data_IF_028485458796
#
_entry.id   IF_028485458796
#
_cell.length_a   1.000
_cell.length_b   1.000
_cell.length_c   1.000
_cell.angle_alpha   90.00
_cell.angle_beta   90.00
_cell.angle_gamma   90.00
#
_symmetry.space_group_name_H-M   'P 1'
#
loop_
_entity.id
_entity.type
_entity.pdbx_description
1 polymer ?
#
# COMPACT_ATOMS: atom_id res chain seq x y z
N UNK A 1 20.63 -23.30 13.16
CA UNK A 1 19.70 -23.14 12.91
C UNK A 1 19.26 -21.19 12.58
N UNK A 2 19.33 -20.83 11.17
CA UNK A 2 19.05 -19.60 11.20
C UNK A 2 17.81 -19.16 11.88
N UNK A 3 16.91 -18.62 12.47
CA UNK A 3 15.73 -17.82 12.54
C UNK A 3 15.48 -17.45 11.24
N UNK A 4 14.75 -17.28 10.33
CA UNK A 4 14.42 -16.41 9.03
C UNK A 4 13.41 -15.91 9.94
N UNK A 5 13.19 -14.42 9.81
CA UNK A 5 12.45 -13.40 10.14
C UNK A 5 11.35 -13.88 8.79
N UNK A 6 10.27 -13.68 9.16
CA UNK A 6 9.44 -14.26 8.33
C UNK A 6 8.97 -15.73 7.12
N UNK A 7 7.97 -16.23 7.60
CA UNK A 7 7.14 -16.88 6.60
C UNK A 7 7.27 -18.36 7.75
N UNK A 8 6.59 -17.78 8.72
CA UNK A 8 5.92 -18.41 9.75
C UNK A 8 6.02 -18.86 11.44
N UNK A 9 6.63 -18.24 11.66
CA UNK A 9 7.17 -18.08 13.32
C UNK A 9 7.31 -16.80 13.85
N UNK A 10 7.86 -16.07 12.79
CA UNK A 10 7.61 -14.64 14.17
C UNK A 10 7.30 -13.39 12.69
N UNK A 11 6.53 -12.33 13.54
CA UNK A 11 6.05 -11.44 12.51
C UNK A 11 7.51 -10.36 12.01
N UNK A 12 7.56 -10.11 11.13
CA UNK A 12 8.75 -9.30 10.72
C UNK A 12 8.84 -7.89 11.48
N UNK A 13 10.09 -7.23 12.17
CA UNK A 13 10.29 -6.39 12.42
C UNK A 13 9.65 -5.05 11.64
N UNK A 14 8.82 -4.40 11.84
CA UNK A 14 8.34 -3.33 11.10
C UNK A 14 9.79 -2.15 11.05
N UNK A 15 9.69 -1.28 9.80
CA UNK A 15 10.90 -0.50 9.24
C UNK A 15 9.80 0.92 9.40
N UNK A 16 10.34 1.77 10.45
CA UNK A 16 9.48 3.34 10.60
C UNK A 16 9.89 3.72 10.18
N UNK A 17 8.95 4.88 9.36
CA UNK A 17 9.75 5.64 8.73
C UNK A 17 8.63 7.19 8.69
N UNK A 18 9.42 8.34 9.12
CA UNK A 18 9.27 9.50 9.28
C UNK A 18 8.27 10.31 7.93
N UNK A 19 7.28 10.55 8.74
CA UNK A 19 6.41 11.18 7.31
C UNK A 19 5.91 12.54 8.23
N UNK A 20 6.36 13.49 7.45
CA UNK A 20 6.39 15.02 8.00
C UNK A 20 5.35 15.77 7.80
N UNK A 21 4.88 16.53 8.68
CA UNK A 21 3.21 17.49 8.64
C UNK A 21 3.22 18.27 7.34
N UNK A 22 4.76 18.44 6.26
CA UNK A 22 4.72 19.27 5.54
C UNK A 22 4.40 18.29 4.52
N UNK A 23 5.02 17.07 4.25
CA UNK A 23 4.69 16.07 3.08
C UNK A 23 3.26 15.42 3.47
N UNK A 24 2.87 15.45 4.55
CA UNK A 24 1.34 14.90 4.65
C UNK A 24 0.36 16.03 4.68
N UNK A 25 0.65 17.23 4.20
CA UNK A 25 -0.32 18.59 3.93
C UNK A 25 0.01 18.27 2.69
N UNK A 26 0.88 17.70 1.77
CA UNK A 26 1.45 17.55 0.07
C UNK A 26 0.48 16.71 -0.12
N UNK A 27 0.57 15.67 0.05
CA UNK A 27 -0.28 14.07 0.28
C UNK A 27 -1.76 14.57 -0.07
N UNK A 28 -1.95 15.45 1.10
CA UNK A 28 -3.68 15.77 1.15
C UNK A 28 -4.29 16.13 -0.08
N UNK A 29 -3.31 17.67 -0.01
CA UNK A 29 -3.64 18.19 -1.70
C UNK A 29 -3.93 17.51 -2.68
N UNK A 30 -2.99 16.48 -2.95
CA UNK A 30 -2.67 15.22 -4.05
C UNK A 30 -4.88 14.74 -3.99
N UNK A 31 -4.63 14.01 -2.74
CA UNK A 31 -6.06 13.34 -1.99
C UNK A 31 -7.19 14.01 -2.40
N UNK A 32 -7.05 14.78 -2.59
CA UNK A 32 -8.30 16.12 -2.63
C UNK A 32 -8.40 16.36 -4.14
N UNK A 33 -7.31 17.01 -4.91
CA UNK A 33 -7.55 16.44 -5.78
C UNK A 33 -7.56 15.28 -6.73
N UNK A 34 -7.54 14.03 -6.51
CA UNK A 34 -7.76 13.19 -7.16
C UNK A 34 -9.22 12.66 -6.43
N UNK A 35 -9.44 13.11 -5.36
CA UNK A 35 -10.93 12.90 -4.97
C UNK A 35 -12.22 13.51 -6.07
N UNK A 36 -11.56 14.82 -6.48
CA UNK A 36 -12.49 15.65 -7.27
C UNK A 36 -12.44 15.38 -8.63
N UNK A 37 -11.11 14.29 -9.11
CA UNK A 37 -11.25 14.23 -10.67
C UNK A 37 -11.67 13.04 -10.59
N UNK A 38 -11.83 11.59 -9.84
CA UNK A 38 -12.58 10.62 -9.25
C UNK A 38 -14.47 10.86 -9.40
N UNK A 39 -14.56 12.18 -9.05
CA UNK A 39 -15.74 12.19 -8.49
C UNK A 39 -16.00 11.12 -7.51
N UNK A 40 -15.11 10.98 -6.53
CA UNK A 40 -15.34 9.25 -5.60
C UNK A 40 -16.70 9.91 -4.76
N UNK A 41 -16.28 11.42 -3.78
CA UNK A 41 -17.33 11.94 -2.97
C UNK A 41 -19.04 11.55 -3.31
N UNK A 42 -18.89 12.33 -5.20
CA UNK A 42 -20.40 12.41 -5.90
C UNK A 42 -20.98 10.87 -5.69
N UNK A 43 -20.17 9.88 -5.72
CA UNK A 43 -21.08 8.43 -6.36
C UNK A 43 -21.43 8.05 -5.46
N UNK A 44 -22.94 7.46 -5.89
CA UNK A 44 -24.11 7.20 -5.15
C UNK A 44 -24.16 5.51 -4.58
N UNK A 45 -22.82 4.90 -5.12
CA UNK A 45 -22.83 3.71 -4.84
C UNK A 45 -22.03 3.52 -3.31
N UNK A 46 -21.51 2.27 -3.02
CA UNK A 46 -20.58 2.43 -1.55
C UNK A 46 -19.39 2.59 -1.45
N UNK A 47 -18.74 3.54 -2.42
CA UNK A 47 -17.61 3.58 -2.90
C UNK A 47 -17.49 5.39 -2.59
N UNK A 48 -18.46 5.80 -3.39
CA UNK A 48 -18.70 7.46 -2.80
C UNK A 48 -18.90 8.00 -1.45
N UNK A 49 -19.83 6.45 -0.57
CA UNK A 49 -19.89 6.46 0.33
C UNK A 49 -18.98 6.18 1.80
N UNK A 50 -17.69 5.53 1.34
CA UNK A 50 -15.88 5.14 1.81
C UNK A 50 -16.61 4.33 2.35
N UNK A 51 -15.70 3.48 3.10
CA UNK A 51 -15.30 2.17 3.96
C UNK A 51 -15.20 3.16 5.41
N UNK A 52 -14.31 4.18 5.65
CA UNK A 52 -13.69 4.84 6.31
C UNK A 52 -14.36 5.63 6.61
N UNK A 53 -14.84 6.26 7.81
CA UNK A 53 -15.62 7.81 8.55
C UNK A 53 -14.08 8.80 8.48
N UNK A 54 -14.65 9.82 8.06
CA UNK A 54 -13.93 11.19 8.25
C UNK A 54 -13.50 11.62 8.99
N UNK A 55 -12.50 11.86 9.36
CA UNK A 55 -12.20 12.73 11.23
C UNK A 55 -10.89 13.48 11.13
N UNK A 56 -10.51 14.18 12.19
CA UNK A 56 -9.51 15.34 12.62
C UNK A 56 -8.08 14.33 12.18
N UNK A 57 -6.87 14.77 11.86
CA UNK A 57 -5.63 14.23 11.81
C UNK A 57 -5.23 15.56 12.30
N UNK A 58 -4.43 15.66 13.60
CA UNK A 58 -4.07 16.90 14.24
C UNK A 58 -3.13 17.88 13.51
N UNK A 59 -2.12 17.70 12.89
CA UNK A 59 -2.13 19.45 12.11
C UNK A 59 -2.62 19.63 10.72
N UNK A 60 -2.87 18.61 10.25
CA UNK A 60 -3.72 18.39 8.75
C UNK A 60 -5.39 19.04 9.02
N UNK A 61 -6.06 18.90 10.59
CA UNK A 61 -7.28 19.16 10.71
C UNK A 61 -8.67 18.11 10.07
N UNK A 62 -9.91 19.11 9.96
CA UNK A 62 -10.53 17.56 9.49
C UNK A 62 -10.54 17.27 8.36
N UNK A 63 -10.13 15.65 8.20
CA UNK A 63 -10.27 14.94 6.67
C UNK A 63 -11.37 14.65 5.86
N UNK A 64 -11.60 14.63 5.19
CA UNK A 64 -13.54 13.53 4.71
C UNK A 64 -12.68 12.64 4.49
N UNK A 65 -14.28 11.79 4.29
CA UNK A 65 -14.18 9.94 4.40
C UNK A 65 -13.31 9.46 3.31
N UNK A 66 -13.46 10.72 2.06
CA UNK A 66 -13.28 9.96 1.01
C UNK A 66 -11.69 10.30 0.65
N UNK A 67 -11.34 11.70 0.65
CA UNK A 67 -9.83 11.94 0.90
C UNK A 67 -9.21 11.13 1.75
N UNK A 68 -10.04 10.56 3.23
CA UNK A 68 -8.70 10.14 4.11
C UNK A 68 -8.52 9.13 3.40
N UNK A 69 -9.41 8.00 2.84
CA UNK A 69 -8.72 6.83 1.81
C UNK A 69 -8.07 6.98 0.90
N UNK A 70 -7.66 8.07 0.69
CA UNK A 70 -6.45 7.79 -0.57
C UNK A 70 -5.34 8.59 -0.09
N UNK A 71 -5.59 8.95 1.02
CA UNK A 71 -4.38 10.20 1.65
C UNK A 71 -3.41 8.72 2.83
N UNK A 72 -4.55 7.63 3.41
CA UNK A 72 -3.67 6.46 3.65
C UNK A 72 -3.10 6.12 2.84
N UNK A 73 -3.71 5.48 0.96
CA UNK A 73 -2.82 4.85 0.13
C UNK A 73 -1.65 5.61 0.06
N UNK A 74 -1.57 7.29 -0.24
CA UNK A 74 -0.39 7.55 -0.80
C UNK A 74 0.70 8.20 0.37
N UNK A 75 -0.02 8.10 1.65
CA UNK A 75 1.47 7.70 2.56
C UNK A 75 2.22 6.64 3.00
N UNK A 76 1.61 5.52 2.48
CA UNK A 76 2.04 4.13 2.45
C UNK A 76 3.40 4.19 1.42
N UNK A 77 2.50 4.67 -0.27
CA UNK A 77 3.53 4.80 -1.26
C UNK A 77 4.87 5.67 -0.76
N UNK A 78 4.73 6.56 -0.33
CA UNK A 78 5.35 7.66 0.21
C UNK A 78 6.53 7.19 1.02
N UNK A 79 6.21 6.18 1.87
CA UNK A 79 6.81 5.75 2.85
C UNK A 79 7.60 4.68 2.11
N UNK A 80 7.09 4.09 1.43
CA UNK A 80 8.06 3.10 0.69
C UNK A 80 9.18 3.51 -0.45
N UNK A 81 8.51 4.74 -0.86
CA UNK A 81 9.66 5.36 -1.81
C UNK A 81 10.65 5.85 -1.39
N UNK A 82 10.51 6.56 0.16
CA UNK A 82 11.42 7.20 0.57
C UNK A 82 12.62 5.70 1.34
N UNK A 83 11.81 4.84 1.81
CA UNK A 83 12.92 3.91 2.34
C UNK A 83 13.48 2.97 1.39
N UNK A 84 13.13 2.99 -0.24
CA UNK A 84 13.73 2.52 -1.47
C UNK A 84 14.87 3.49 -1.32
N UNK A 85 14.20 4.88 -1.96
CA UNK A 85 15.66 5.50 -2.17
C UNK A 85 16.64 6.42 -0.89
N UNK A 86 16.68 6.29 -0.01
CA UNK A 86 17.32 5.75 1.10
C UNK A 86 18.70 4.64 0.98
N UNK A 87 18.04 3.66 0.11
CA UNK A 87 19.19 2.82 -0.58
C UNK A 87 19.41 2.41 -2.09
N UNK A 88 18.77 3.32 -2.99
CA UNK A 88 19.05 3.29 -4.04
C UNK A 88 19.10 4.56 -4.94
N UNK A 89 18.89 5.30 -4.08
CA UNK A 89 19.03 7.17 -4.55
C UNK A 89 17.98 7.78 -5.86
N UNK A 90 18.20 8.10 -6.33
CA UNK A 90 17.10 8.84 -7.74
C UNK A 90 17.03 7.90 -8.62
N UNK A 91 17.46 6.19 -8.46
CA UNK A 91 16.51 5.18 -9.75
C UNK A 91 15.39 5.20 -9.37
N UNK A 92 14.87 5.28 -7.86
CA UNK A 92 13.46 5.08 -7.58
C UNK A 92 12.59 6.21 -7.52
N UNK A 93 11.72 5.90 -8.35
CA UNK A 93 10.85 7.23 -9.01
C UNK A 93 10.19 7.51 -7.62
N UNK A 94 9.77 8.42 -7.47
CA UNK A 94 8.76 9.71 -6.92
C UNK A 94 7.41 8.49 -6.97
N UNK A 95 6.22 8.76 -5.97
CA UNK A 95 5.02 8.51 -5.93
C UNK A 95 4.36 9.59 -6.76
N UNK A 96 4.16 8.59 -7.75
CA UNK A 96 2.61 9.20 -9.58
C UNK A 96 1.73 9.92 -8.77
N UNK A 97 1.35 11.18 -8.58
CA UNK A 97 0.72 12.05 -8.26
C UNK A 97 -0.62 12.30 -9.38
N UNK A 98 0.41 11.69 -10.93
CA UNK A 98 -0.91 11.77 -11.88
C UNK A 98 -2.50 11.14 -11.45
N UNK A 99 -3.14 11.70 -12.17
CA UNK A 99 -4.58 11.30 -12.46
C UNK A 99 -5.04 10.58 -13.26
N UNK A 100 -3.94 9.91 -13.58
CA UNK A 100 -4.10 8.78 -15.27
C UNK A 100 -4.13 7.27 -14.96
N UNK A 101 -4.07 6.87 -13.55
CA UNK A 101 -3.93 5.78 -13.40
C UNK A 101 -5.40 4.86 -13.32
N UNK A 102 -5.90 4.38 -13.52
CA UNK A 102 -7.46 3.67 -13.03
C UNK A 102 -6.78 2.49 -11.22
N UNK A 103 -7.37 3.06 -9.94
CA UNK A 103 -7.26 2.30 -8.55
C UNK A 103 -7.30 1.34 -8.25
N UNK A 104 -7.81 0.01 -9.14
CA UNK A 104 -7.74 -1.31 -9.06
C UNK A 104 -6.60 -1.98 -9.58
N UNK A 105 -5.97 -3.17 -9.31
CA UNK A 105 -5.07 -3.79 -9.62
C UNK A 105 -3.84 -3.59 -10.17
N UNK A 106 -3.25 -2.10 -10.07
CA UNK A 106 -2.13 -1.79 -10.81
C UNK A 106 -0.77 -2.06 -10.08
N UNK A 107 0.02 -0.81 -10.01
CA UNK A 107 1.40 -1.19 -9.23
C UNK A 107 1.15 0.49 -8.65
N UNK A 108 2.10 0.54 -8.28
CA UNK A 108 2.29 2.19 -7.33
C UNK A 108 4.18 2.55 -7.35
N UNK A 109 5.26 1.62 -7.82
CA UNK A 109 6.61 2.00 -8.03
C UNK A 109 6.77 0.87 -8.52
N UNK A 110 8.03 1.45 -9.80
CA UNK A 110 8.42 0.00 -10.34
C UNK A 110 9.81 0.79 -10.79
N UNK A 111 10.63 0.62 -8.98
CA UNK A 111 11.88 0.13 -9.43
C UNK A 111 12.82 -0.97 -10.34
N UNK A 112 13.29 -0.93 -11.24
CA UNK A 112 14.50 -1.57 -11.55
C UNK A 112 13.50 -2.79 -12.78
N UNK A 113 12.20 -1.91 -13.31
CA UNK A 113 10.81 -3.63 -14.05
C UNK A 113 10.14 -3.92 -12.55
N UNK A 114 10.91 -3.38 -11.24
CA UNK A 114 9.71 -4.61 -10.47
C UNK A 114 8.74 -3.30 -10.02
N UNK A 115 7.53 -4.21 -10.48
CA UNK A 115 6.26 -3.47 -10.59
C UNK A 115 5.62 -4.15 -8.90
N UNK A 116 5.90 -3.05 -7.68
CA UNK A 116 5.50 -3.05 -6.55
C UNK A 116 4.14 -2.22 -6.19
N UNK A 117 2.85 -3.11 -5.70
CA UNK A 117 1.71 -2.48 -5.26
C UNK A 117 1.77 -2.69 -3.92
N UNK A 118 1.86 -0.84 -3.09
CA UNK A 118 1.92 -0.82 -1.89
C UNK A 118 0.08 -0.93 -1.39
N UNK A 119 0.04 -1.42 -0.23
CA UNK A 119 -1.61 -1.41 0.78
C UNK A 119 -1.08 -1.16 2.20
N UNK A 120 -1.68 0.61 2.16
CA UNK A 120 -1.37 0.86 3.54
C UNK A 120 -2.71 0.78 3.85
N UNK A 121 -3.12 -0.07 5.31
CA UNK A 121 -3.94 -0.05 6.08
C UNK A 121 -3.77 0.91 7.54
N UNK A 122 -5.11 1.58 7.65
CA UNK A 122 -4.91 1.76 9.35
C UNK A 122 -4.70 0.93 10.40
N UNK A 123 -3.92 1.32 11.26
CA UNK A 123 -4.30 0.23 12.70
C UNK A 123 -5.54 0.46 13.60
N UNK A 124 -6.20 -0.44 14.22
CA UNK A 124 -5.57 -1.79 14.31
C UNK A 124 -6.24 -2.97 13.38
N UNK A 125 -5.61 -2.88 12.61
CA UNK A 125 -6.11 -4.28 11.24
C UNK A 125 -4.72 -4.78 10.97
N UNK A 126 -5.00 -5.89 11.72
CA UNK A 126 -3.54 -6.79 11.58
C UNK A 126 -3.17 -8.10 10.45
N UNK A 127 -3.96 -7.52 9.40
CA UNK A 127 -4.48 -8.46 7.93
C UNK A 127 -4.35 -6.96 6.63
N UNK A 128 -3.66 -7.39 5.33
CA UNK A 128 -3.72 -7.10 4.52
C UNK A 128 -4.89 -7.47 3.50
N UNK A 129 -5.88 -6.95 2.84
CA UNK A 129 -6.61 -7.39 2.02
C UNK A 129 -6.20 -7.00 0.85
N UNK A 130 -6.38 -7.70 -0.51
CA UNK A 130 -5.73 -7.51 -1.95
C UNK A 130 -7.60 -8.48 -2.81
N UNK A 131 -8.18 -7.40 -3.01
CA UNK A 131 -9.24 -7.90 -3.91
C UNK A 131 -8.72 -8.47 -5.10
N UNK A 132 -9.55 -10.20 -4.88
CA UNK A 132 -9.22 -10.78 -6.09
C UNK A 132 -10.06 -11.12 -6.80
N UNK A 133 -11.51 -10.82 -6.33
CA UNK A 133 -12.83 -11.74 -7.44
C UNK A 133 -13.57 -9.90 -6.86
N UNK A 134 -14.25 -9.81 -8.28
CA UNK A 134 -15.26 -8.38 -7.65
C UNK A 134 -16.40 -9.19 -7.30
N UNK A 135 -17.20 -7.75 -7.35
CA UNK A 135 -18.97 -8.38 -6.70
C UNK A 135 -19.53 -8.74 -8.14
N UNK A 136 -19.29 -8.63 -9.49
CA UNK A 136 -19.99 -9.19 -10.14
C UNK A 136 -19.09 -10.76 -10.63
N UNK A 137 -18.45 -11.61 -9.51
CA UNK A 137 -17.60 -12.70 -9.66
C UNK A 137 -16.39 -12.91 -10.86
N UNK A 138 -15.80 -11.39 -11.36
CA UNK A 138 -14.48 -11.47 -12.06
C UNK A 138 -13.52 -11.40 -11.48
N UNK A 139 -12.57 -12.26 -11.71
CA UNK A 139 -11.28 -12.33 -11.08
C UNK A 139 -10.09 -11.00 -11.98
N UNK A 140 -9.96 -10.45 -10.76
CA UNK A 140 -9.10 -9.15 -10.72
C UNK A 140 -7.44 -9.44 -10.82
N UNK A 141 -7.10 -9.23 -11.93
CA UNK A 141 -5.67 -9.69 -12.39
C UNK A 141 -4.79 -8.79 -11.61
N UNK A 142 -3.31 -9.09 -11.52
CA UNK A 142 -2.27 -8.36 -10.36
C UNK A 142 -1.35 -8.38 -11.75
N UNK A 143 -1.38 -6.96 -12.07
CA UNK A 143 -0.16 -5.95 -12.35
C UNK A 143 0.67 -5.67 -12.16
N UNK A 144 1.56 -6.35 -10.51
CA UNK A 144 2.26 -5.89 -10.45
C UNK A 144 3.71 -7.51 -9.54
N UNK A 145 4.39 -7.25 -9.38
CA UNK A 145 5.38 -8.55 -9.30
C UNK A 145 5.56 -8.59 -7.96
N UNK A 146 5.50 -7.20 -7.14
CA UNK A 146 5.87 -7.62 -5.43
C UNK A 146 4.63 -6.44 -4.73
N UNK A 147 4.53 -7.23 -3.32
CA UNK A 147 3.60 -6.27 -2.67
C UNK A 147 4.09 -6.08 -1.67
N UNK A 148 4.00 -4.79 -1.00
CA UNK A 148 4.15 -4.31 0.66
C UNK A 148 3.11 -3.75 1.12
N UNK A 149 3.03 -4.48 2.52
CA UNK A 149 2.04 -4.04 3.30
C UNK A 149 2.58 -2.85 4.46
N UNK A 150 2.10 -1.97 4.69
CA UNK A 150 2.27 -0.72 5.16
C UNK A 150 1.40 -0.50 6.44
N UNK A 151 1.39 -0.12 7.48
CA UNK A 151 0.32 0.81 8.55
C UNK A 151 0.82 1.82 8.82
N UNK A 152 -0.12 2.85 8.95
CA UNK A 152 -0.43 4.50 9.20
C UNK A 152 -1.38 4.89 10.45
N UNK A 153 -0.75 5.32 11.70
CA UNK A 153 -1.87 5.72 12.48
C UNK A 153 -2.43 6.57 12.71
N UNK A 154 -2.24 7.27 11.40
CA UNK A 154 -2.42 8.79 11.40
C UNK A 154 -2.01 10.03 11.92
N UNK A 155 -0.04 9.29 12.42
CA UNK A 155 0.68 10.28 13.18
C UNK A 155 1.81 10.45 12.26
N UNK A 156 2.78 10.95 12.80
CA UNK A 156 3.99 11.61 11.78
C UNK A 156 4.71 10.18 11.35
N UNK A 157 3.98 9.04 11.56
CA UNK A 157 5.34 7.69 11.56
C UNK A 157 4.12 6.93 10.51
N UNK A 158 4.75 5.90 9.44
CA UNK A 158 4.10 4.67 8.31
C UNK A 158 5.55 4.14 9.01
N UNK A 159 4.67 2.56 9.04
CA UNK A 159 5.27 1.65 9.08
C UNK A 159 5.23 0.44 8.22
N UNK A 160 6.59 0.20 7.85
CA UNK A 160 6.42 -0.57 6.61
C UNK A 160 6.84 -2.18 7.20
N UNK A 161 5.95 -3.05 7.08
CA UNK A 161 5.44 -4.40 8.00
C UNK A 161 6.42 -5.25 7.24
N UNK A 162 6.41 -5.47 6.10
CA UNK A 162 6.66 -6.24 5.19
C UNK A 162 6.48 -6.27 3.58
N UNK A 163 6.97 -7.15 3.25
CA UNK A 163 6.67 -7.68 1.50
C UNK A 163 6.32 -8.97 1.70
N UNK A 164 5.35 -9.01 0.32
CA UNK A 164 5.52 -10.64 -0.78
C UNK A 164 6.05 -10.37 -2.02
N UNK A 165 6.20 -11.70 -2.33
CA UNK A 165 5.99 -12.05 -3.83
C UNK A 165 4.67 -12.12 -4.74
N UNK A 166 4.20 -11.93 -5.80
CA UNK A 166 2.70 -11.88 -6.10
C UNK A 166 2.74 -13.94 -6.21
N UNK A 167 3.58 -14.02 -6.70
CA UNK A 167 2.88 -16.22 -6.42
C UNK A 167 3.26 -16.36 -4.88
N UNK A 168 3.48 -16.04 -3.72
CA UNK A 168 2.88 -15.86 -2.48
C UNK A 168 1.20 -15.89 -2.23
N UNK A 169 0.85 -14.62 -2.95
CA UNK A 169 -0.50 -14.57 -2.61
C UNK A 169 -1.67 -15.44 -3.30
N UNK A 170 -1.31 -16.28 -4.07
CA UNK A 170 -1.82 -16.97 -4.39
C UNK A 170 -2.62 -18.85 -4.07
N UNK A 171 -1.37 -18.24 -2.73
CA UNK A 171 -1.38 -19.08 -2.15
C UNK A 171 -2.08 -18.87 -0.31
N UNK A 172 -2.74 -17.24 -0.95
CA UNK A 172 -3.47 -17.12 0.20
C UNK A 172 -4.62 -17.68 0.63
N UNK A 173 -5.08 -17.38 1.98
CA UNK A 173 -6.73 -17.30 1.89
C UNK A 173 -7.51 -16.59 1.93
N UNK A 174 -8.92 -17.27 1.00
CA UNK A 174 -9.69 -16.40 0.61
C UNK A 174 -11.01 -15.69 1.78
N UNK A 175 -11.28 -14.36 1.78
CA UNK A 175 -11.86 -13.75 2.74
C UNK A 175 -12.91 -12.94 2.06
N UNK A 176 -14.56 -13.78 2.20
CA UNK A 176 -15.50 -12.69 1.75
C UNK A 176 -15.61 -11.34 2.03
N UNK A 177 -15.63 -10.33 1.86
CA UNK A 177 -15.91 -9.03 1.96
C UNK A 177 -17.36 -8.70 2.51
N UNK A 178 -17.92 -8.03 3.17
CA UNK A 178 -19.38 -7.39 3.09
C UNK A 178 -20.08 -7.20 1.85
N UNK A 179 -19.12 -7.03 0.82
CA UNK A 179 -19.33 -6.32 -0.25
C UNK A 179 -19.74 -7.46 -1.19
N UNK A 180 -19.93 -8.64 -0.97
CA UNK A 180 -19.77 -9.79 -2.36
C UNK A 180 -18.72 -9.68 -3.05
N UNK A 181 -17.46 -9.44 -2.71
CA UNK A 181 -16.09 -9.22 -3.39
C UNK A 181 -15.05 -10.07 -2.68
N UNK A 182 -14.33 -11.04 -3.14
CA UNK A 182 -13.45 -12.06 -2.00
C UNK A 182 -11.93 -11.04 -2.01
N UNK A 183 -11.02 -11.13 -1.03
CA UNK A 183 -9.69 -10.65 -0.78
C UNK A 183 -9.12 -11.75 -0.66
N UNK A 184 -7.89 -11.69 -1.35
CA UNK A 184 -6.96 -12.72 -0.53
C UNK A 184 -6.25 -11.71 0.87
N UNK A 185 -6.42 -12.78 1.81
CA UNK A 185 -6.12 -12.45 3.39
C UNK A 185 -4.29 -12.61 3.50
N UNK A 186 -3.37 -11.45 3.80
CA UNK A 186 -2.08 -11.14 4.07
C UNK A 186 -2.61 -11.47 5.59
N UNK A 187 -1.81 -11.73 6.33
CA UNK A 187 -1.37 -11.15 7.58
C UNK A 187 0.22 -11.40 7.62
N UNK A 188 0.41 -10.51 8.98
CA UNK A 188 2.05 -10.10 9.28
C UNK A 188 3.08 -10.94 9.21
N UNK A 189 2.50 -12.21 9.50
CA UNK A 189 3.22 -13.77 10.03
C UNK A 189 3.78 -13.97 8.62
N UNK A 190 3.26 -13.86 7.90
CA UNK A 190 3.05 -14.17 6.12
C UNK A 190 3.98 -13.50 5.43
N UNK A 191 4.58 -12.54 6.01
CA UNK A 191 5.60 -10.93 5.90
C UNK A 191 6.90 -11.48 5.43
N UNK A 192 7.50 -11.20 4.59
CA UNK A 192 9.14 -10.71 4.34
C UNK A 192 9.31 -9.76 5.00
N UNK A 193 10.63 -9.60 5.71
CA UNK A 193 10.88 -8.67 6.12
C UNK A 193 11.44 -7.52 5.23
N UNK A 194 11.89 -6.42 5.56
CA UNK A 194 11.70 -4.91 4.28
C UNK A 194 13.78 -5.38 3.38
N UNK A 195 14.32 -6.13 4.70
CA UNK A 195 15.73 -5.93 4.13
C UNK A 195 15.79 -6.66 3.13
N UNK A 196 14.81 -8.21 2.89
CA UNK A 196 15.20 -9.24 1.99
C UNK A 196 14.48 -8.58 0.36
N UNK A 197 13.41 -7.63 0.87
CA UNK A 197 13.33 -6.59 -0.35
C UNK A 197 14.66 -5.66 -1.04
N UNK A 198 14.91 -5.02 0.03
CA UNK A 198 16.43 -4.86 -0.81
C UNK A 198 17.02 -5.62 -1.51
N UNK A 199 17.56 -6.84 -0.85
CA UNK A 199 18.37 -7.89 -1.36
C UNK A 199 17.89 -8.60 -2.83
N UNK A 200 16.39 -8.76 -2.57
CA UNK A 200 15.94 -8.96 -4.33
C UNK A 200 15.88 -7.76 -4.99
N UNK A 201 15.64 -6.50 -4.95
CA UNK A 201 15.97 -5.15 -5.78
C UNK A 201 17.11 -5.42 -6.25
N UNK A 202 18.39 -5.33 -5.70
CA UNK A 202 19.59 -5.47 -5.78
C UNK A 202 20.13 -6.52 -6.53
N UNK A 203 19.63 -7.88 -6.67
CA UNK A 203 19.95 -8.79 -7.99
C UNK A 203 19.04 -8.16 -9.23
N UNK A 204 17.65 -7.81 -9.25
CA UNK A 204 17.01 -7.05 -10.27
C UNK A 204 17.88 -6.07 -11.03
N UNK A 205 18.63 -5.23 -9.99
CA UNK A 205 19.34 -4.26 -10.69
C UNK A 205 20.83 -4.42 -11.78
N UNK A 206 21.26 -5.82 -11.06
CA UNK A 206 22.48 -6.39 -11.78
C UNK A 206 22.17 -6.96 -12.85
N UNK A 207 21.20 -7.53 -12.94
CA UNK A 207 20.71 -8.17 -14.18
C UNK A 207 20.55 -7.42 -15.58
N UNK A 208 20.00 -5.86 -15.17
CA UNK A 208 19.95 -4.98 -16.36
C UNK A 208 20.99 -4.30 -16.74
N UNK A 209 22.62 -4.62 -16.54
CA UNK A 209 24.03 -4.41 -16.50
C UNK A 209 23.89 -5.58 -17.63
#
# INVERSE_FOLDING_TARGET
MTLVEGRGVCVPSPVMISVSTSTQKYLLMAAVQRDRHREYSSRRDRWGRGLISGREIGALGAVSKSVLVILVGLVGEHAVAQFLKAEFGAAVPDVDLSLTHAGDGGFDLEPFGAKIQVKTRRAPCPKTLIRRVTGNKRLQSFNFNLLVSCEWKLDTTCQLLGWNHRSDLYRGRFARSKFDHFNIEIRDDALLPMSRLLDHLHSLQMSDR
#
